data_IF_252813112116
#
_entry.id   IF_252813112116
#
_cell.length_a   1.000
_cell.length_b   1.000
_cell.length_c   1.000
_cell.angle_alpha   90.00
_cell.angle_beta   90.00
_cell.angle_gamma   90.00
#
_symmetry.space_group_name_H-M   'P 1'
#
loop_
_entity.id
_entity.type
_entity.pdbx_description
1 polymer ?
#
# COMPACT_ATOMS: atom_id res chain seq x y z
N UNK A 1 -7.01 -0.06 -19.80
CA UNK A 1 -7.52 -0.76 -19.21
C UNK A 1 -8.54 -1.73 -19.85
N UNK A 2 -9.24 -0.96 -20.27
CA UNK A 2 -11.01 -1.44 -21.22
C UNK A 2 -10.26 -2.19 -22.34
N UNK A 3 -9.37 -1.12 -23.62
CA UNK A 3 -8.29 -1.70 -24.59
C UNK A 3 -7.81 -3.10 -24.89
N UNK A 4 -7.24 -2.97 -23.23
CA UNK A 4 -6.23 -4.50 -23.08
C UNK A 4 -7.00 -5.77 -23.15
N UNK A 5 -8.43 -6.12 -22.48
CA UNK A 5 -9.30 -6.88 -22.20
C UNK A 5 -9.77 -7.25 -23.77
N UNK A 6 -10.42 -5.75 -24.58
CA UNK A 6 -10.89 -6.23 -25.64
C UNK A 6 -10.24 -6.87 -26.75
N UNK A 7 -9.05 -6.43 -26.69
CA UNK A 7 -7.84 -7.34 -27.09
C UNK A 7 -7.44 -8.78 -27.26
N UNK A 8 -7.70 -9.12 -25.71
CA UNK A 8 -7.60 -10.75 -25.72
C UNK A 8 -8.44 -12.09 -26.80
N UNK A 9 -8.18 -12.81 -27.02
CA UNK A 9 -9.25 -13.98 -28.03
C UNK A 9 -10.13 -14.49 -26.77
N UNK A 10 -11.10 -14.81 -27.82
CA UNK A 10 -11.96 -15.31 -27.19
C UNK A 10 -11.81 -16.57 -26.00
N UNK A 11 -11.32 -17.42 -26.42
CA UNK A 11 -10.35 -18.49 -25.44
C UNK A 11 -9.89 -17.79 -24.37
N UNK A 12 -8.86 -16.85 -24.19
CA UNK A 12 -8.40 -16.07 -22.81
C UNK A 12 -9.36 -15.24 -22.27
N UNK A 13 -10.44 -14.67 -22.46
CA UNK A 13 -11.60 -14.05 -21.95
C UNK A 13 -12.45 -15.10 -21.52
N UNK A 14 -12.45 -15.88 -21.83
CA UNK A 14 -13.42 -17.23 -21.55
C UNK A 14 -12.48 -17.52 -19.91
N UNK A 15 -11.06 -17.90 -20.21
CA UNK A 15 -10.36 -18.68 -19.11
C UNK A 15 -10.46 -17.63 -18.11
N UNK A 16 -10.45 -15.77 -18.41
CA UNK A 16 -9.97 -15.20 -17.52
C UNK A 16 -11.62 -15.06 -16.56
N UNK A 17 -12.61 -15.00 -17.56
CA UNK A 17 -14.27 -15.19 -16.57
C UNK A 17 -14.02 -16.41 -15.28
N UNK A 18 -13.73 -17.47 -15.96
CA UNK A 18 -14.06 -18.98 -15.26
C UNK A 18 -12.86 -18.60 -14.34
N UNK A 19 -11.84 -17.87 -14.05
CA UNK A 19 -10.62 -18.03 -13.15
C UNK A 19 -11.30 -16.83 -12.18
N UNK A 20 -12.23 -15.97 -12.97
CA UNK A 20 -12.63 -14.70 -11.70
C UNK A 20 -13.73 -15.24 -10.70
N UNK A 21 -14.39 -16.13 -11.71
CA UNK A 21 -15.60 -16.97 -10.27
C UNK A 21 -14.94 -17.54 -10.01
N UNK A 22 -13.96 -18.54 -10.32
CA UNK A 22 -13.51 -19.38 -9.08
C UNK A 22 -12.25 -18.71 -8.08
N UNK A 23 -12.32 -17.65 -8.29
CA UNK A 23 -11.52 -16.54 -7.15
C UNK A 23 -12.37 -15.60 -6.64
N UNK A 24 -13.86 -15.62 -6.41
CA UNK A 24 -14.94 -15.30 -6.28
C UNK A 24 -14.91 -15.04 -4.66
N UNK A 25 -14.64 -15.74 -4.02
CA UNK A 25 -15.00 -15.56 -2.52
C UNK A 25 -13.88 -15.16 -1.81
N UNK A 26 -12.87 -15.92 -2.38
CA UNK A 26 -11.38 -15.20 -2.04
C UNK A 26 -11.32 -13.60 -2.05
N UNK A 27 -11.64 -13.24 -3.68
CA UNK A 27 -11.55 -11.44 -3.94
C UNK A 27 -12.06 -11.31 -2.71
N UNK A 28 -14.08 -11.42 -2.60
CA UNK A 28 -14.52 -11.02 -1.40
C UNK A 28 -13.80 -11.04 -0.05
N UNK A 29 -13.35 -12.04 0.72
CA UNK A 29 -13.18 -12.18 2.04
C UNK A 29 -11.31 -11.17 1.90
N UNK A 30 -11.02 -11.13 0.71
CA UNK A 30 -9.64 -9.91 1.01
C UNK A 30 -10.32 -8.72 0.52
N UNK A 31 -11.68 -8.52 0.35
CA UNK A 31 -12.08 -6.90 0.55
C UNK A 31 -12.78 -6.70 2.13
N UNK A 32 -13.30 -7.73 2.70
CA UNK A 32 -13.93 -8.16 3.88
C UNK A 32 -13.21 -7.41 4.92
N UNK A 33 -11.99 -8.08 4.74
CA UNK A 33 -10.53 -7.61 5.60
C UNK A 33 -10.17 -6.23 5.89
N UNK A 34 -9.67 -5.75 4.43
CA UNK A 34 -9.54 -4.82 4.35
C UNK A 34 -10.05 -4.30 4.93
N UNK A 35 -11.71 -4.10 4.52
CA UNK A 35 -12.47 -2.78 5.28
C UNK A 35 -12.52 -2.91 6.40
N UNK A 36 -12.41 -4.24 7.15
CA UNK A 36 -11.94 -4.51 8.81
C UNK A 36 -10.92 -3.87 9.21
N UNK A 37 -9.92 -3.97 8.64
CA UNK A 37 -8.61 -3.56 8.89
C UNK A 37 -8.46 -1.60 8.57
N UNK A 38 -9.60 -1.15 8.09
CA UNK A 38 -9.20 -0.19 7.85
C UNK A 38 -10.63 0.84 8.64
N UNK A 39 -11.36 -0.10 9.48
CA UNK A 39 -12.16 0.49 10.10
C UNK A 39 -11.44 0.67 11.62
N UNK A 40 -10.48 0.00 12.14
CA UNK A 40 -9.69 -0.05 13.27
C UNK A 40 -8.62 0.71 12.78
N UNK A 41 -8.65 1.70 12.02
CA UNK A 41 -7.11 2.15 11.75
C UNK A 41 -6.01 1.27 10.98
N UNK A 42 -5.81 0.27 11.15
CA UNK A 42 -5.14 -0.55 11.27
C UNK A 42 -4.23 -0.61 9.42
N UNK A 43 -3.36 0.65 9.23
CA UNK A 43 -3.15 0.96 8.05
C UNK A 43 -1.28 -0.14 7.69
N UNK A 44 -1.34 -0.60 8.50
CA UNK A 44 -0.25 -2.02 8.22
C UNK A 44 -0.97 -2.92 7.73
N UNK A 45 -2.09 -3.51 8.26
CA UNK A 45 -2.93 -4.69 7.41
C UNK A 45 -3.34 -4.18 6.39
N UNK A 46 -3.72 -3.14 6.00
CA UNK A 46 -4.21 -2.76 4.98
C UNK A 46 -3.44 -2.55 3.65
N UNK A 47 -1.94 -2.18 4.23
CA UNK A 47 -1.15 -2.17 3.12
C UNK A 47 -0.21 -3.20 3.05
N UNK A 48 -0.65 -4.62 3.49
CA UNK A 48 -0.06 -5.49 3.70
C UNK A 48 -0.84 -6.01 2.92
N UNK A 49 -2.19 -6.19 2.94
CA UNK A 49 -2.84 -6.63 2.39
C UNK A 49 -2.98 -6.39 0.69
N UNK A 50 -2.91 -5.28 0.64
CA UNK A 50 -2.69 -4.44 -0.77
C UNK A 50 -1.73 -4.80 -1.66
N UNK A 51 -0.36 -5.19 -0.63
CA UNK A 51 0.92 -5.17 -0.89
C UNK A 51 1.53 -6.48 -1.53
N UNK A 52 0.11 -7.59 -1.02
CA UNK A 52 0.56 -9.05 -1.07
C UNK A 52 0.50 -9.47 -2.45
N UNK A 53 0.38 -9.07 -3.51
CA UNK A 53 0.86 -9.68 -5.03
C UNK A 53 1.78 -9.32 -5.49
N UNK A 54 2.45 -8.03 -4.79
CA UNK A 54 3.54 -7.22 -5.17
C UNK A 54 5.07 -7.71 -4.51
N UNK A 55 5.00 -8.39 -3.15
CA UNK A 55 5.58 -9.13 -2.69
C UNK A 55 5.85 -10.33 -3.67
N UNK A 56 5.56 -10.57 -4.28
CA UNK A 56 5.79 -11.68 -5.00
C UNK A 56 6.63 -11.53 -6.50
N UNK A 57 6.55 -9.75 -6.59
CA UNK A 57 6.99 -9.46 -8.23
C UNK A 57 8.28 -8.42 -7.68
N UNK A 58 9.36 -8.85 -7.83
CA UNK A 58 10.41 -8.03 -6.48
C UNK A 58 11.00 -7.05 -7.33
N UNK A 59 10.64 -6.51 -8.70
CA UNK A 59 11.23 -5.61 -9.45
C UNK A 59 9.99 -4.55 -9.43
N UNK A 60 8.41 -5.32 -9.34
CA UNK A 60 7.25 -3.98 -9.43
C UNK A 60 7.31 -3.70 -7.73
N UNK A 61 7.75 -4.27 -6.93
CA UNK A 61 7.76 -3.85 -5.53
C UNK A 61 8.56 -2.63 -5.33
N UNK A 62 9.94 -2.95 -6.11
CA UNK A 62 10.93 -1.78 -5.99
C UNK A 62 10.49 -0.70 -6.65
N UNK A 63 9.78 -0.46 -7.96
CA UNK A 63 9.68 0.33 -8.49
C UNK A 63 8.20 0.93 -7.84
N UNK A 64 7.35 0.69 -7.80
CA UNK A 64 6.02 0.67 -7.35
C UNK A 64 5.68 1.65 -5.47
N UNK A 65 6.72 0.75 -4.96
CA UNK A 65 6.92 1.07 -3.29
C UNK A 65 8.38 1.55 -3.03
N UNK A 66 9.13 0.99 -2.73
CA UNK A 66 10.59 0.87 -2.00
C UNK A 66 11.43 2.12 -2.65
N UNK A 67 11.33 2.31 -3.97
CA UNK A 67 12.11 3.55 -4.51
C UNK A 67 11.27 4.86 -4.39
N UNK A 68 10.09 4.95 -4.32
CA UNK A 68 9.02 5.79 -4.09
C UNK A 68 9.25 6.25 -2.50
N UNK A 69 8.97 4.88 -1.51
CA UNK A 69 9.53 5.62 -0.07
C UNK A 69 10.66 5.98 -0.18
N UNK A 70 12.14 5.79 -0.38
CA UNK A 70 13.20 5.98 -0.12
C UNK A 70 12.28 7.77 -0.51
N UNK A 71 12.58 7.83 -2.06
CA UNK A 71 12.54 9.22 -2.60
C UNK A 71 11.65 10.21 -1.43
N UNK A 72 9.91 9.68 -0.43
CA UNK A 72 9.62 10.15 0.41
C UNK A 72 10.45 10.33 1.35
N UNK A 73 11.29 9.67 1.92
CA UNK A 73 11.81 9.55 2.77
C UNK A 73 12.75 10.72 3.07
N UNK A 74 13.39 11.02 1.84
CA UNK A 74 14.84 11.81 1.49
C UNK A 74 14.10 13.18 1.64
N UNK A 75 13.38 13.37 0.66
CA UNK A 75 12.20 14.68 0.61
C UNK A 75 11.54 14.98 1.86
N UNK A 76 11.02 14.64 3.11
CA UNK A 76 10.73 14.59 4.16
C UNK A 76 12.09 14.94 5.50
N UNK A 77 13.38 14.02 5.51
CA UNK A 77 14.28 14.47 6.09
C UNK A 77 14.63 15.63 5.65
N UNK A 78 14.67 16.48 4.89
CA UNK A 78 15.15 17.70 4.08
C UNK A 78 14.27 18.99 4.30
N UNK A 79 12.69 18.08 4.35
CA UNK A 79 12.05 18.98 4.75
C UNK A 79 11.81 19.68 6.56
N UNK A 80 12.45 18.28 7.25
CA UNK A 80 12.21 18.63 8.51
C UNK A 80 13.15 19.52 8.76
N UNK A 81 14.62 20.27 8.03
CA UNK A 81 15.43 21.18 8.17
C UNK A 81 14.88 22.13 8.56
N UNK A 82 13.89 22.61 8.03
CA UNK A 82 13.29 23.75 8.24
C UNK A 82 12.16 24.01 9.27
N UNK A 83 12.26 24.93 10.54
CA UNK A 83 11.03 24.67 11.22
C UNK A 83 9.38 24.98 10.15
N UNK A 84 8.21 24.36 11.76
CA UNK A 84 6.91 24.09 11.33
C UNK A 84 6.26 22.73 11.05
N UNK A 85 5.21 22.81 10.78
CA UNK A 85 4.20 21.76 10.46
C UNK A 85 3.99 21.59 9.26
N UNK A 86 3.98 20.04 8.98
CA UNK A 86 3.56 19.61 7.35
C UNK A 86 2.77 18.37 7.86
N UNK A 87 1.63 18.66 6.77
CA UNK A 87 0.55 17.38 6.52
C UNK A 87 1.00 16.71 5.19
N UNK A 88 1.04 15.68 5.74
CA UNK A 88 1.57 14.56 4.26
C UNK A 88 0.46 13.75 3.97
N UNK A 89 -0.50 13.31 3.62
CA UNK A 89 -1.22 12.10 2.89
C UNK A 89 -0.94 11.42 2.20
N UNK A 90 -0.43 10.05 2.66
CA UNK A 90 0.20 8.77 1.58
C UNK A 90 -1.41 7.58 1.82
N UNK A 91 -1.38 7.02 0.23
CA UNK A 91 -1.54 5.46 0.54
C UNK A 91 -1.38 4.77 1.66
N UNK A 92 -2.10 3.82 2.20
CA UNK A 92 -1.51 2.46 3.04
C UNK A 92 -0.06 1.84 2.72
N UNK A 93 -0.05 1.52 1.55
CA UNK A 93 1.28 0.67 1.01
C UNK A 93 2.44 1.48 1.26
N UNK A 94 2.58 3.37 1.92
CA UNK A 94 3.97 3.30 2.22
C UNK A 94 4.36 3.64 3.97
N UNK A 95 3.05 2.79 4.84
CA UNK A 95 3.23 2.72 5.77
C UNK A 95 3.61 1.33 6.39
N UNK A 96 3.54 0.41 5.45
CA UNK A 96 3.45 -0.81 5.84
C UNK A 96 5.14 -1.78 5.50
N UNK A 97 5.18 -2.40 6.07
CA UNK A 97 6.16 -3.12 5.81
C UNK A 97 7.75 -2.70 6.45
N UNK A 98 9.11 -3.53 5.60
CA UNK A 98 10.22 -2.96 6.26
C UNK A 98 10.43 -1.89 5.47
N UNK A 99 10.10 -1.91 4.12
CA UNK A 99 10.42 -0.06 3.66
C UNK A 99 9.56 0.50 3.60
N UNK A 100 8.77 0.78 4.57
CA UNK A 100 7.57 1.84 4.96
C UNK A 100 8.63 3.11 5.01
N UNK A 101 7.52 4.46 4.85
CA UNK A 101 8.59 5.45 4.63
C UNK A 101 8.98 5.81 6.55
N UNK A 102 8.32 5.42 7.27
CA UNK A 102 8.41 5.28 8.65
C UNK A 102 9.90 4.69 9.12
N UNK A 103 10.41 3.57 8.57
CA UNK A 103 11.59 2.80 8.99
C UNK A 103 12.71 3.60 8.39
N UNK A 104 12.45 4.00 6.88
CA UNK A 104 13.28 4.63 6.20
C UNK A 104 14.09 6.08 6.85
N UNK A 105 12.72 6.20 7.43
CA UNK A 105 13.21 7.97 8.18
C UNK A 105 13.58 7.80 9.44
N UNK A 106 13.44 6.53 10.07
CA UNK A 106 14.53 5.99 11.26
C UNK A 106 15.56 5.60 10.78
N UNK A 107 15.98 5.03 9.97
CA UNK A 107 16.94 4.70 9.38
C UNK A 107 17.89 6.26 9.48
N UNK A 108 17.28 6.89 9.37
CA UNK A 108 17.87 8.30 9.04
C UNK A 108 17.81 9.23 10.63
N UNK A 109 18.09 8.97 10.98
CA UNK A 109 17.38 9.14 13.08
C UNK A 109 16.35 9.97 12.99
N UNK A 110 15.23 9.91 12.67
CA UNK A 110 14.06 10.51 12.91
C UNK A 110 12.81 9.56 12.98
N UNK A 111 12.68 9.78 14.42
CA UNK A 111 11.69 8.67 14.85
C UNK A 111 10.44 9.14 14.33
N UNK A 112 9.38 8.29 14.53
CA UNK A 112 7.81 8.57 14.06
C UNK A 112 6.94 7.71 15.34
N UNK A 113 5.93 8.66 15.37
CA UNK A 113 4.85 8.19 16.56
C UNK A 113 3.63 8.40 15.91
N UNK A 114 2.25 6.86 16.36
CA UNK A 114 1.21 7.00 15.87
C UNK A 114 0.47 7.85 17.21
N UNK A 115 0.13 8.91 16.38
CA UNK A 115 -1.36 9.86 17.24
C UNK A 115 -2.46 9.31 17.38
N UNK A 116 -2.72 9.34 18.31
CA UNK A 116 -4.21 8.75 18.48
C UNK A 116 -5.04 9.67 18.72
N UNK A 117 -6.14 9.98 18.18
CA UNK A 117 -6.94 10.87 18.79
C UNK A 117 -7.95 10.29 20.33
N UNK A 118 -7.36 11.07 21.24
CA UNK A 118 -7.93 10.99 22.88
C UNK A 118 -9.63 11.09 22.88
N UNK A 119 -10.21 11.50 21.73
CA UNK A 119 -12.01 11.60 22.02
C UNK A 119 -12.69 10.46 21.42
N UNK A 120 -11.79 9.33 20.65
CA UNK A 120 -12.64 8.56 20.07
C UNK A 120 -12.32 6.84 21.12
N UNK A 121 -12.25 6.94 22.09
CA UNK A 121 -12.11 6.16 22.78
C UNK A 121 -13.45 5.53 23.46
#
# INVERSE_FOLDING_TARGET
>A
MINFMASLSDAQQRDMLISTIQDWDKGKALVEEMVSAWARGDARRVGDLMSGSLRTQPELTRLLLTDRNQRWADWIATRLETPGTVFIAVGAGHLAGRDSVQRMLLRKGISSTRVRNPRLQ
#
